data_IF_529981600994
#
_entry.id   IF_529981600994
#
_cell.length_a   1.000
_cell.length_b   1.000
_cell.length_c   1.000
_cell.angle_alpha   90.00
_cell.angle_beta   90.00
_cell.angle_gamma   90.00
#
_symmetry.space_group_name_H-M   'P 1'
#
loop_
_entity.id
_entity.type
_entity.pdbx_description
1 polymer ?
#
# COMPACT_ATOMS: atom_id res chain seq x y z
N UNK A 1 -15.83 31.99 -80.00
CA UNK A 1 -14.83 31.00 -79.95
C UNK A 1 -14.32 30.68 -78.48
N UNK A 2 -15.27 30.38 -77.80
CA UNK A 2 -15.42 30.99 -75.97
C UNK A 2 -13.97 29.60 -75.33
N UNK A 3 -12.81 29.15 -75.15
CA UNK A 3 -12.25 28.31 -74.47
C UNK A 3 -12.34 28.14 -72.98
N UNK A 4 -13.28 27.38 -72.74
CA UNK A 4 -13.12 27.25 -70.96
C UNK A 4 -11.64 26.62 -70.72
N UNK A 5 -11.30 26.91 -69.76
CA UNK A 5 -9.89 26.33 -68.97
C UNK A 5 -10.37 26.29 -67.91
N UNK A 6 -10.31 25.02 -67.47
CA UNK A 6 -10.74 24.22 -66.14
C UNK A 6 -9.73 24.20 -65.14
N UNK A 7 -9.52 24.72 -64.07
CA UNK A 7 -8.40 24.60 -63.23
C UNK A 7 -8.61 23.52 -62.43
N UNK A 8 -8.31 22.13 -62.75
CA UNK A 8 -8.50 20.99 -61.31
C UNK A 8 -7.62 21.37 -60.04
N UNK A 9 -8.33 21.54 -59.23
CA UNK A 9 -7.39 21.79 -57.83
C UNK A 9 -7.07 20.64 -57.48
N UNK A 10 -5.85 20.41 -56.98
CA UNK A 10 -5.17 19.04 -56.70
C UNK A 10 -5.29 19.19 -54.56
N UNK A 11 -6.42 18.03 -54.50
CA UNK A 11 -7.17 18.18 -53.22
C UNK A 11 -5.81 17.38 -52.58
N UNK A 12 -4.78 17.90 -51.34
CA UNK A 12 -3.86 17.51 -50.94
C UNK A 12 -5.04 16.86 -49.57
N UNK A 13 -4.87 15.47 -49.60
CA UNK A 13 -4.69 14.40 -48.44
C UNK A 13 -3.97 14.42 -47.69
N UNK A 14 -4.29 15.47 -46.82
CA UNK A 14 -3.23 15.07 -45.60
C UNK A 14 -3.38 13.74 -44.82
N UNK A 15 -1.92 12.99 -43.99
CA UNK A 15 -2.47 11.97 -43.34
C UNK A 15 -3.02 12.05 -42.18
N UNK A 16 -4.31 12.09 -41.33
CA UNK A 16 -4.79 12.53 -39.85
C UNK A 16 -3.79 11.14 -39.19
N UNK A 17 -2.76 11.95 -38.86
CA UNK A 17 -1.74 11.28 -37.89
C UNK A 17 -2.87 10.20 -36.65
N UNK A 18 -3.14 8.99 -36.80
CA UNK A 18 -3.75 8.87 -35.77
C UNK A 18 -2.76 8.78 -34.86
N UNK A 19 -3.11 9.79 -33.71
CA UNK A 19 -2.64 9.61 -32.35
C UNK A 19 -3.60 8.48 -31.70
N UNK A 20 -3.48 7.61 -32.21
CA UNK A 20 -3.91 6.47 -31.42
C UNK A 20 -3.52 6.04 -29.71
N UNK A 21 -4.29 5.45 -28.61
CA UNK A 21 -3.70 4.86 -27.82
C UNK A 21 -2.92 3.78 -28.37
N UNK A 22 -1.82 3.58 -27.67
CA UNK A 22 -1.06 2.19 -27.09
C UNK A 22 -1.87 0.93 -27.86
N UNK A 23 -1.83 0.49 -28.99
CA UNK A 23 -2.69 -0.46 -29.39
C UNK A 23 -2.31 -2.09 -28.18
N UNK A 24 -2.74 -2.35 -27.44
CA UNK A 24 -2.87 -3.31 -26.34
C UNK A 24 -2.96 -4.67 -27.03
N UNK A 25 -1.82 -5.43 -26.95
CA UNK A 25 -2.19 -6.73 -27.30
C UNK A 25 -2.72 -8.04 -26.23
N UNK A 26 -3.90 -8.61 -26.35
CA UNK A 26 -4.35 -9.13 -25.81
C UNK A 26 -3.93 -10.12 -25.69
N UNK A 27 -2.50 -10.29 -25.51
CA UNK A 27 -1.21 -11.37 -24.80
C UNK A 27 -1.08 -10.27 -23.72
N UNK A 28 -1.37 -9.20 -23.36
CA UNK A 28 -0.45 -8.51 -22.31
C UNK A 28 -1.13 -8.82 -21.04
N UNK A 29 -0.19 -9.30 -20.08
CA UNK A 29 -0.81 -10.02 -18.46
C UNK A 29 0.02 -9.29 -17.72
N UNK A 30 -0.72 -8.36 -16.83
CA UNK A 30 -0.37 -7.41 -15.41
C UNK A 30 -0.78 -8.38 -14.31
N UNK A 31 0.29 -9.00 -13.40
CA UNK A 31 0.17 -9.56 -12.00
C UNK A 31 0.22 -8.27 -11.12
N UNK A 32 -0.61 -8.68 -10.22
CA UNK A 32 0.07 -8.07 -8.72
C UNK A 32 -0.26 -8.97 -7.34
N UNK A 33 1.00 -9.38 -7.21
CA UNK A 33 1.01 -10.23 -5.92
C UNK A 33 1.31 -9.99 -4.71
N UNK A 34 0.04 -9.96 -3.91
CA UNK A 34 -0.35 -9.51 -2.63
C UNK A 34 0.40 -9.77 -1.49
N UNK A 35 0.87 -9.38 -0.34
CA UNK A 35 0.98 -9.98 0.97
C UNK A 35 0.06 -10.71 0.97
N UNK A 36 -1.32 -10.34 1.32
CA UNK A 36 -2.50 -10.85 1.68
C UNK A 36 -3.51 -10.63 0.71
N UNK A 37 -4.78 -11.39 0.32
CA UNK A 37 -5.67 -11.38 -0.54
C UNK A 37 -7.36 -11.08 0.50
N UNK A 38 -7.58 -10.74 1.61
CA UNK A 38 -8.97 -10.85 2.55
C UNK A 38 -9.21 -9.76 2.97
N UNK A 39 -8.39 -9.31 3.37
CA UNK A 39 -8.47 -8.15 4.13
C UNK A 39 -9.09 -6.78 3.56
N UNK A 40 -9.39 -6.03 4.09
CA UNK A 40 -10.32 -4.77 3.75
C UNK A 40 -8.78 -4.04 2.67
N UNK A 41 -8.09 -3.74 3.21
CA UNK A 41 -6.84 -3.32 2.49
C UNK A 41 -6.86 -3.44 1.12
N UNK A 42 -6.10 -4.81 0.94
CA UNK A 42 -6.13 -5.80 -0.32
C UNK A 42 -7.12 -5.35 -1.16
N UNK A 43 -8.64 -5.68 -0.37
CA UNK A 43 -9.50 -5.56 -1.59
C UNK A 43 -9.55 -4.76 -2.78
N UNK A 44 -9.33 -3.09 -1.83
CA UNK A 44 -8.88 -1.98 -2.07
C UNK A 44 -7.78 -1.47 -3.20
N UNK A 45 -6.72 -2.05 -3.06
CA UNK A 45 -5.76 -2.33 -3.68
C UNK A 45 -5.89 -3.20 -4.93
N UNK A 46 -6.57 -4.20 -5.16
CA UNK A 46 -7.00 -4.94 -5.76
C UNK A 46 -7.96 -3.99 -7.00
N UNK A 47 -8.79 -3.50 -6.57
CA UNK A 47 -10.08 -2.83 -6.72
C UNK A 47 -9.39 -1.35 -8.00
N UNK A 48 -7.96 -0.78 -7.45
CA UNK A 48 -7.54 -0.06 -8.22
C UNK A 48 -6.37 -0.29 -9.44
N UNK A 49 -5.87 -1.64 -9.05
CA UNK A 49 -5.54 -2.44 -10.07
C UNK A 49 -6.21 -2.61 -11.13
N UNK A 50 -7.49 -3.43 -11.13
CA UNK A 50 -8.53 -3.95 -11.90
C UNK A 50 -9.31 -2.86 -12.43
N UNK A 51 -9.57 -1.67 -11.68
CA UNK A 51 -9.39 -0.43 -12.47
C UNK A 51 -9.02 0.39 -13.56
N UNK A 52 -7.17 0.14 -13.32
CA UNK A 52 -6.48 0.48 -14.49
C UNK A 52 -6.63 -0.31 -15.66
N UNK A 53 -6.62 -1.76 -15.55
CA UNK A 53 -6.52 -2.74 -16.31
C UNK A 53 -7.72 -2.64 -17.02
N UNK A 54 -8.86 -2.39 -16.55
CA UNK A 54 -10.36 -2.23 -17.62
C UNK A 54 -9.70 -0.98 -18.50
N UNK A 55 -9.63 0.33 -17.69
CA UNK A 55 -9.25 1.45 -18.86
C UNK A 55 -8.37 1.25 -19.90
N UNK A 56 -7.14 0.62 -19.66
CA UNK A 56 -6.24 -0.02 -20.70
C UNK A 56 -6.20 -1.11 -21.59
N UNK A 57 -7.46 -2.01 -21.17
CA UNK A 57 -8.51 -2.82 -21.81
C UNK A 57 -6.77 -4.31 -21.81
N UNK A 58 -6.41 -4.44 -20.69
CA UNK A 58 -5.51 -5.49 -20.78
C UNK A 58 -5.77 -6.68 -19.46
N UNK A 59 -5.11 -7.90 -19.53
CA UNK A 59 -5.50 -8.87 -18.53
C UNK A 59 -4.63 -8.33 -17.51
N UNK A 60 -5.17 -8.45 -16.42
CA UNK A 60 -4.76 -8.82 -15.26
C UNK A 60 -5.72 -9.06 -13.91
N UNK A 61 -4.09 -10.22 -13.46
CA UNK A 61 -4.45 -10.81 -12.50
C UNK A 61 -4.02 -10.76 -10.87
N UNK A 62 -5.13 -10.25 -9.49
CA UNK A 62 -4.62 -10.12 -8.59
C UNK A 62 -4.47 -11.47 -7.34
N UNK A 63 -3.48 -11.92 -7.22
CA UNK A 63 -2.92 -13.02 -6.69
C UNK A 63 -2.42 -12.71 -5.19
N UNK A 64 -2.44 -14.06 -4.63
CA UNK A 64 -1.83 -13.69 -3.44
C UNK A 64 -2.38 -14.78 -2.30
N UNK A 65 -1.37 -15.05 -1.12
CA UNK A 65 -2.16 -15.97 -0.07
C UNK A 65 -3.32 -15.16 0.74
N UNK A 66 -4.48 -16.20 1.01
CA UNK A 66 -5.19 -15.87 1.72
C UNK A 66 -5.59 -14.96 3.01
N UNK A 67 -4.03 -15.56 3.68
CA UNK A 67 -3.57 -14.75 4.74
C UNK A 67 -2.03 -14.28 4.53
N UNK A 68 -1.61 -13.65 5.55
CA UNK A 68 0.22 -13.35 5.88
C UNK A 68 0.83 -14.90 5.97
N UNK A 69 1.11 -14.95 4.61
CA UNK A 69 2.15 -16.22 4.26
C UNK A 69 3.22 -16.29 3.29
N UNK A 70 4.53 -15.60 3.94
CA UNK A 70 5.54 -14.84 2.92
C UNK A 70 6.11 -16.21 1.96
N UNK A 71 5.82 -17.29 2.31
CA UNK A 71 6.35 -18.36 1.91
C UNK A 71 5.13 -18.84 0.53
N UNK A 72 3.92 -18.83 1.04
CA UNK A 72 3.20 -19.00 -0.58
C UNK A 72 3.11 -18.02 -1.15
N UNK A 73 3.25 -16.78 -0.49
CA UNK A 73 3.53 -15.36 -1.70
C UNK A 73 4.95 -15.82 -2.45
N UNK A 74 5.92 -16.38 -1.90
CA UNK A 74 6.95 -16.47 -3.43
C UNK A 74 7.00 -17.41 -4.01
N UNK A 75 5.98 -18.93 -3.21
CA UNK A 75 5.86 -19.58 -4.59
C UNK A 75 4.90 -19.22 -5.31
N UNK A 76 3.75 -18.17 -5.04
CA UNK A 76 2.77 -17.12 -6.09
C UNK A 76 3.54 -16.72 -6.84
N UNK A 77 4.67 -15.61 -6.68
CA UNK A 77 5.51 -15.10 -7.53
C UNK A 77 6.58 -16.24 -8.50
N UNK A 78 7.03 -16.73 -8.07
CA UNK A 78 7.14 -18.25 -9.13
C UNK A 78 6.53 -18.54 -9.69
N UNK A 79 5.07 -18.87 -9.86
CA UNK A 79 4.41 -19.00 -10.71
C UNK A 79 3.73 -18.24 -11.44
N UNK A 80 3.69 -16.73 -11.01
CA UNK A 80 3.40 -15.62 -12.14
C UNK A 80 4.85 -15.50 -12.94
N UNK A 81 5.88 -15.56 -12.85
CA UNK A 81 6.84 -15.71 -13.62
C UNK A 81 7.18 -16.69 -14.37
N UNK A 82 6.98 -17.71 -14.34
CA UNK A 82 5.97 -18.97 -15.26
C UNK A 82 5.35 -18.63 -17.11
N UNK A 83 4.45 -17.63 -16.38
CA UNK A 83 3.16 -17.45 -16.97
C UNK A 83 3.71 -16.49 -18.10
N UNK A 84 5.04 -15.97 -17.62
CA UNK A 84 5.63 -14.57 -18.72
C UNK A 84 5.30 -13.32 -18.87
N UNK A 85 4.64 -12.75 -17.77
CA UNK A 85 3.97 -11.91 -17.04
C UNK A 85 4.76 -10.38 -18.27
N UNK A 86 3.91 -9.67 -18.56
CA UNK A 86 4.15 -8.35 -19.00
C UNK A 86 4.96 -7.82 -18.05
N UNK A 87 4.53 -7.67 -16.66
CA UNK A 87 4.50 -6.78 -15.74
C UNK A 87 4.04 -7.27 -14.58
N UNK A 88 4.86 -7.12 -13.53
CA UNK A 88 4.28 -7.23 -11.79
C UNK A 88 4.45 -6.03 -10.81
N UNK A 89 3.19 -6.19 -10.24
CA UNK A 89 3.45 -5.20 -9.09
C UNK A 89 3.54 -6.69 -8.10
N UNK A 90 4.27 -5.87 -6.84
CA UNK A 90 4.35 -6.97 -5.68
C UNK A 90 4.35 -6.22 -4.56
N UNK A 91 3.93 -6.63 -3.44
CA UNK A 91 3.96 -6.06 -1.94
C UNK A 91 5.44 -6.59 -0.90
N UNK A 92 6.32 -6.26 -1.11
CA UNK A 92 7.10 -7.72 -0.61
C UNK A 92 6.75 -7.81 1.13
N UNK A 93 6.03 -9.05 1.68
CA UNK A 93 5.83 -9.80 2.85
C UNK A 93 6.88 -9.75 3.36
N UNK A 94 8.34 -10.51 2.79
CA UNK A 94 9.14 -10.53 3.17
C UNK A 94 10.41 -10.61 2.03
N UNK A 95 11.01 -9.46 2.02
CA UNK A 95 12.20 -9.02 0.97
C UNK A 95 12.90 -10.32 0.67
N UNK A 96 13.80 -10.53 2.27
CA UNK A 96 14.42 -11.60 1.72
C UNK A 96 14.31 -12.89 1.26
N UNK A 97 12.91 -13.21 0.76
CA UNK A 97 12.68 -14.21 -0.02
C UNK A 97 12.30 -13.85 -1.24
N UNK A 98 12.39 -12.62 -1.55
CA UNK A 98 11.42 -12.20 -2.92
C UNK A 98 12.47 -11.97 -4.01
N UNK A 99 13.85 -10.83 -3.35
CA UNK A 99 14.51 -10.42 -3.73
C UNK A 99 15.10 -11.03 -4.68
N UNK A 100 15.82 -12.57 -4.97
CA UNK A 100 16.22 -13.42 -5.89
C UNK A 100 15.13 -13.30 -7.04
N UNK A 101 13.88 -13.62 -6.37
CA UNK A 101 12.61 -13.60 -7.64
C UNK A 101 12.44 -12.39 -8.77
N UNK A 102 12.65 -11.34 -7.99
CA UNK A 102 12.06 -9.80 -8.22
C UNK A 102 13.71 -9.95 -9.41
N UNK A 103 15.01 -9.98 -8.81
CA UNK A 103 15.88 -9.91 -9.72
C UNK A 103 15.91 -11.17 -10.82
N UNK A 104 15.07 -12.27 -10.97
CA UNK A 104 15.51 -13.26 -11.90
C UNK A 104 13.94 -12.79 -12.82
N UNK A 105 12.69 -12.14 -12.56
CA UNK A 105 12.04 -11.58 -13.61
C UNK A 105 12.43 -10.35 -14.22
N UNK A 106 13.50 -9.41 -13.55
CA UNK A 106 13.89 -8.52 -14.16
C UNK A 106 15.10 -8.72 -15.60
N UNK A 107 16.07 -9.74 -14.91
CA UNK A 107 17.03 -10.74 -16.12
C UNK A 107 16.19 -11.12 -16.88
N UNK A 108 14.87 -11.67 -16.72
CA UNK A 108 14.15 -12.02 -17.93
C UNK A 108 12.86 -10.91 -18.77
N UNK A 109 13.75 -9.93 -18.41
CA UNK A 109 13.23 -8.17 -19.12
C UNK A 109 11.75 -7.91 -18.77
N UNK A 110 10.96 -8.87 -17.33
CA UNK A 110 9.94 -8.41 -17.07
C UNK A 110 10.08 -7.65 -16.11
N UNK A 111 9.58 -6.10 -16.41
CA UNK A 111 9.47 -5.43 -15.42
C UNK A 111 8.71 -5.26 -13.98
N UNK A 112 9.37 -5.16 -12.69
CA UNK A 112 8.82 -5.49 -11.41
C UNK A 112 8.74 -3.79 -10.53
N UNK A 113 7.57 -3.47 -10.30
CA UNK A 113 7.11 -2.40 -9.57
C UNK A 113 7.12 -2.85 -7.73
N UNK A 114 7.88 -2.90 -6.91
CA UNK A 114 7.33 -2.95 -5.05
C UNK A 114 6.08 -2.03 -5.20
N UNK A 115 5.45 -2.21 -4.66
CA UNK A 115 3.85 -1.63 -3.86
C UNK A 115 3.59 -2.08 -2.53
N UNK A 116 3.25 -1.25 -1.96
CA UNK A 116 3.16 -1.03 -0.28
C UNK A 116 4.02 -1.23 0.28
N UNK A 117 4.82 -3.00 0.37
CA UNK A 117 6.01 -2.67 1.16
C UNK A 117 7.42 -3.31 0.36
N UNK A 118 8.18 -2.17 0.20
CA UNK A 118 9.00 -2.15 -0.48
C UNK A 118 10.48 -3.63 -0.46
N UNK A 119 10.90 -3.86 -1.60
CA UNK A 119 12.17 -4.70 -1.26
C UNK A 119 13.65 -4.19 -2.00
N UNK A 120 14.10 -3.05 -1.16
CA UNK A 120 14.74 -2.21 -1.65
C UNK A 120 15.64 -2.83 -1.96
N UNK A 121 16.71 -4.03 -1.53
CA UNK A 121 17.91 -5.00 -2.21
C UNK A 121 17.55 -5.39 -2.76
N UNK A 122 16.23 -5.71 -3.91
CA UNK A 122 16.21 -6.24 -5.36
C UNK A 122 16.76 -5.49 -5.64
N UNK A 123 16.55 -5.49 -7.60
CA UNK A 123 16.64 -4.55 -8.76
C UNK A 123 15.21 -4.54 -9.10
N UNK A 124 14.38 -4.46 -8.64
CA UNK A 124 12.80 -3.49 -8.39
C UNK A 124 13.12 -2.65 -9.44
N UNK A 125 12.21 -1.91 -10.16
CA UNK A 125 12.38 -0.82 -11.09
C UNK A 125 12.15 0.62 -10.11
N UNK A 126 11.37 0.82 -8.96
CA UNK A 126 10.88 1.67 -8.18
C UNK A 126 9.84 1.28 -7.12
N UNK A 127 9.36 1.90 -6.06
CA UNK A 127 8.58 1.07 -4.90
C UNK A 127 7.46 2.96 -5.21
N UNK A 128 6.43 1.96 -4.81
CA UNK A 128 4.95 2.84 -4.63
C UNK A 128 4.69 3.20 -3.62
N UNK A 129 4.23 3.46 -2.84
CA UNK A 129 4.02 3.56 -1.30
C UNK A 129 3.44 4.32 -0.70
N UNK A 130 3.14 4.24 0.32
CA UNK A 130 3.54 5.58 1.72
C UNK A 130 4.66 5.58 2.35
N UNK A 131 5.16 7.12 2.56
CA UNK A 131 6.19 7.16 3.73
C UNK A 131 5.95 6.75 4.87
N UNK A 132 6.68 5.74 5.30
CA UNK A 132 6.13 4.83 6.44
C UNK A 132 6.90 5.11 7.10
N UNK A 133 8.05 5.82 7.54
CA UNK A 133 8.73 6.66 8.47
C UNK A 133 8.07 8.27 8.87
N UNK A 134 7.55 8.83 7.81
CA UNK A 134 6.31 9.72 7.97
C UNK A 134 4.99 9.19 9.09
N UNK A 135 4.17 8.45 8.23
CA UNK A 135 3.16 7.96 9.35
C UNK A 135 3.31 7.65 10.50
N UNK A 136 4.78 7.15 10.85
CA UNK A 136 5.22 6.49 11.83
C UNK A 136 4.72 7.40 12.72
N UNK A 137 5.91 9.08 12.67
CA UNK A 137 5.79 9.91 13.19
C UNK A 137 4.08 10.70 13.34
N UNK A 138 3.40 10.58 12.40
CA UNK A 138 2.00 11.17 12.46
C UNK A 138 1.29 10.88 13.68
N UNK A 139 1.77 9.11 13.77
CA UNK A 139 0.72 8.19 15.04
C UNK A 139 1.52 8.21 16.02
N UNK A 140 2.92 8.98 16.29
CA UNK A 140 3.50 8.54 17.23
C UNK A 140 2.88 10.26 17.63
N UNK A 141 2.95 10.80 17.37
CA UNK A 141 2.79 12.66 18.06
C UNK A 141 1.36 12.70 18.08
N UNK A 142 0.35 11.70 17.97
CA UNK A 142 -1.00 11.69 17.98
C UNK A 142 -1.08 11.15 19.67
N UNK A 143 -0.25 10.29 19.67
CA UNK A 143 0.04 9.35 21.05
C UNK A 143 0.60 10.42 22.17
N UNK A 144 1.82 10.90 21.93
CA UNK A 144 2.53 11.76 22.60
C UNK A 144 2.03 12.81 23.19
N UNK A 145 0.92 13.37 22.38
CA UNK A 145 0.24 14.50 22.63
C UNK A 145 -1.19 14.16 23.71
N UNK A 146 -1.64 13.15 23.24
CA UNK A 146 -2.65 12.53 24.16
C UNK A 146 -2.21 12.28 25.56
N UNK A 147 -1.04 11.54 25.88
CA UNK A 147 -0.68 11.03 26.61
C UNK A 147 0.09 12.24 27.50
N UNK A 148 0.19 13.68 27.00
CA UNK A 148 0.59 15.07 27.32
C UNK A 148 2.38 14.80 27.79
N UNK A 149 2.95 13.46 27.13
CA UNK A 149 4.65 13.45 27.18
C UNK A 149 4.73 11.99 27.98
N UNK A 150 3.34 11.76 28.97
CA UNK A 150 4.10 10.43 29.47
C UNK A 150 3.06 9.35 30.08
N UNK A 151 3.54 8.19 29.71
CA UNK A 151 2.43 6.81 29.71
C UNK A 151 3.62 5.78 29.10
N UNK A 152 2.32 4.48 28.94
CA UNK A 152 3.00 3.10 28.52
C UNK A 152 2.40 3.18 27.52
N UNK A 153 3.35 2.75 25.96
CA UNK A 153 2.92 2.79 25.33
C UNK A 153 2.98 1.04 24.56
N UNK A 154 1.94 0.05 24.20
CA UNK A 154 2.40 -0.90 23.82
C UNK A 154 2.07 -1.15 21.81
N UNK A 155 3.32 -1.97 21.45
CA UNK A 155 3.12 -1.92 19.77
C UNK A 155 2.46 -3.04 19.06
N UNK A 156 1.85 -3.15 18.13
CA UNK A 156 1.37 -4.09 17.44
C UNK A 156 2.42 -3.90 15.99
N UNK A 157 3.14 -4.97 15.46
CA UNK A 157 3.46 -5.01 14.58
C UNK A 157 4.26 -6.00 13.72
N UNK A 158 4.67 -5.76 12.05
CA UNK A 158 5.05 -6.97 11.66
C UNK A 158 6.79 -6.59 11.36
N UNK A 159 7.92 -6.99 12.45
CA UNK A 159 8.91 -6.21 12.06
C UNK A 159 9.81 -6.41 11.03
N UNK A 160 9.52 -7.75 10.40
CA UNK A 160 9.87 -8.50 9.22
C UNK A 160 9.54 -7.28 7.90
N UNK A 161 8.47 -6.64 8.16
CA UNK A 161 8.40 -6.04 6.55
C UNK A 161 9.50 -4.64 6.66
N UNK A 162 9.47 -4.17 5.56
CA UNK A 162 10.40 -2.80 5.48
C UNK A 162 9.54 -1.91 5.67
N UNK A 163 8.24 -1.66 5.21
CA UNK A 163 7.43 -0.38 5.51
C UNK A 163 6.95 -0.64 7.22
N UNK A 164 6.95 -1.79 7.93
CA UNK A 164 6.26 -1.32 9.38
C UNK A 164 7.63 -1.14 10.03
N UNK A 165 8.83 -1.88 9.75
CA UNK A 165 10.41 -1.62 10.56
C UNK A 165 10.17 0.20 9.81
N UNK A 166 9.77 0.97 9.46
CA UNK A 166 10.19 2.39 9.18
C UNK A 166 9.08 2.96 9.60
N UNK A 167 7.79 2.51 9.55
CA UNK A 167 6.84 3.07 10.46
C UNK A 167 7.07 3.40 11.86
N UNK A 168 7.40 1.55 13.24
CA UNK A 168 8.41 1.64 13.85
C UNK A 168 9.23 2.96 14.18
N UNK A 169 10.16 2.90 13.07
CA UNK A 169 11.10 3.94 13.65
C UNK A 169 10.75 5.26 13.54
N UNK A 170 9.66 5.52 13.14
CA UNK A 170 9.00 7.11 13.17
C UNK A 170 8.10 6.92 14.64
N UNK A 171 7.63 5.87 15.19
CA UNK A 171 7.34 6.57 16.65
C UNK A 171 8.30 6.12 17.82
N UNK A 172 9.43 4.99 16.87
CA UNK A 172 10.39 5.32 18.35
C UNK A 172 11.32 6.74 17.96
N UNK A 173 11.43 7.53 16.92
CA UNK A 173 12.00 8.92 17.28
C UNK A 173 11.26 9.90 18.00
N UNK A 174 9.82 9.79 17.45
CA UNK A 174 9.23 10.83 18.85
C UNK A 174 9.08 10.53 19.68
N UNK A 175 8.79 9.09 20.15
CA UNK A 175 8.75 8.66 21.68
C UNK A 175 10.78 8.82 22.56
N UNK A 176 11.67 9.02 21.43
CA UNK A 176 12.69 9.78 22.09
C UNK A 176 12.79 10.99 22.74
N UNK A 177 11.89 11.85 22.27
CA UNK A 177 11.81 13.44 22.42
C UNK A 177 10.77 13.55 23.70
N UNK A 178 10.48 12.25 24.55
CA UNK A 178 9.55 11.99 25.32
C UNK A 178 9.71 10.99 26.38
N UNK A 179 11.09 11.14 26.80
CA UNK A 179 11.46 10.13 27.89
C UNK A 179 10.51 9.40 29.16
N UNK A 180 9.48 10.48 29.20
CA UNK A 180 8.70 9.57 30.13
C UNK A 180 7.71 9.07 29.44
N UNK A 181 7.54 8.65 28.01
CA UNK A 181 6.77 7.81 27.23
C UNK A 181 7.62 6.67 26.98
N UNK A 182 7.12 5.32 27.76
CA UNK A 182 7.53 4.25 27.73
C UNK A 182 6.65 3.21 26.79
N UNK A 183 7.49 2.67 25.96
CA UNK A 183 7.21 1.64 24.94
C UNK A 183 7.29 0.42 26.25
N UNK A 184 6.36 0.02 26.16
CA UNK A 184 6.52 -1.19 27.56
C UNK A 184 6.73 -2.93 26.30
N UNK A 185 6.50 -2.86 25.22
CA UNK A 185 6.11 -4.06 24.90
C UNK A 185 6.06 -3.62 23.17
N UNK A 186 6.82 -4.26 22.25
CA UNK A 186 6.57 -4.48 20.92
C UNK A 186 6.32 -5.93 20.40
N UNK A 187 4.80 -5.79 20.47
CA UNK A 187 4.67 -7.77 19.80
C UNK A 187 4.24 -7.99 18.43
N UNK A 188 5.13 -9.05 17.65
CA UNK A 188 4.82 -9.37 16.22
C UNK A 188 3.42 -10.13 16.30
N UNK A 189 2.61 -9.67 15.57
CA UNK A 189 1.05 -10.27 15.35
C UNK A 189 1.19 -11.13 14.40
N UNK A 190 2.35 -11.05 13.52
CA UNK A 190 2.16 -12.17 12.63
C UNK A 190 1.24 -12.06 11.38
N UNK A 191 0.49 -11.05 11.34
CA UNK A 191 -0.38 -10.75 10.34
C UNK A 191 -1.82 -11.80 11.22
N UNK A 192 -1.81 -12.04 12.19
CA UNK A 192 -3.15 -12.63 12.54
C UNK A 192 -3.53 -11.95 13.96
N UNK A 193 -4.72 -11.08 13.54
CA UNK A 193 -5.69 -10.65 14.39
C UNK A 193 -5.88 -11.30 15.74
N UNK A 194 -5.86 -12.54 15.85
CA UNK A 194 -6.33 -13.49 17.28
C UNK A 194 -5.12 -13.25 18.16
N UNK A 195 -3.79 -13.36 17.70
CA UNK A 195 -2.72 -12.95 18.39
C UNK A 195 -2.85 -11.11 19.15
N UNK A 196 -3.70 -10.02 18.34
CA UNK A 196 -3.80 -9.04 18.80
C UNK A 196 -4.38 -8.80 19.66
N UNK A 197 -6.05 -9.68 19.58
CA UNK A 197 -7.34 -9.79 20.23
C UNK A 197 -6.62 -10.20 21.90
N UNK A 198 -5.81 -11.52 21.67
CA UNK A 198 -5.45 -12.26 23.22
C UNK A 198 -4.93 -12.04 23.74
N UNK A 199 -3.58 -10.91 23.04
CA UNK A 199 -2.40 -9.91 24.01
C UNK A 199 -3.18 -8.86 24.51
N UNK A 200 -3.82 -8.35 23.43
CA UNK A 200 -5.00 -7.01 24.41
C UNK A 200 -5.81 -7.76 25.71
N UNK A 201 -5.96 -8.87 25.37
CA UNK A 201 -7.24 -8.79 26.20
C UNK A 201 -6.80 -9.43 27.17
N UNK A 202 -5.62 -10.35 27.73
CA UNK A 202 -4.28 -10.61 28.43
C UNK A 202 -4.24 -9.26 29.36
N UNK A 203 -3.51 -8.18 28.68
CA UNK A 203 -3.62 -6.64 29.31
C UNK A 203 -4.60 -6.69 30.27
N UNK A 204 -5.63 -6.49 29.79
CA UNK A 204 -6.81 -5.84 30.54
C UNK A 204 -7.11 -6.89 31.58
N UNK A 205 -6.99 -7.96 31.56
CA UNK A 205 -7.58 -9.03 32.44
C UNK A 205 -6.43 -9.03 33.69
N UNK A 206 -5.49 -9.27 33.30
CA UNK A 206 -4.27 -8.78 34.21
C UNK A 206 -3.56 -7.27 34.85
N UNK A 207 -4.89 -6.46 34.48
CA UNK A 207 -4.49 -5.15 34.86
C UNK A 207 -3.55 -4.58 34.90
N UNK A 208 -2.79 -4.72 33.10
CA UNK A 208 -1.75 -3.86 32.91
C UNK A 208 -1.87 -2.52 32.53
N UNK A 209 -0.58 -1.98 33.23
CA UNK A 209 -0.51 -0.44 32.97
C UNK A 209 0.35 0.03 31.71
N UNK A 210 -1.11 -0.10 30.45
CA UNK A 210 -1.38 0.26 29.22
C UNK A 210 -1.89 1.56 29.00
N UNK A 211 -1.29 2.59 29.14
CA UNK A 211 -2.02 3.92 28.44
C UNK A 211 -2.28 4.08 26.64
N UNK A 212 -1.22 3.54 26.04
CA UNK A 212 -1.42 3.83 24.57
C UNK A 212 -1.73 2.55 24.15
N UNK A 213 -2.12 2.37 22.76
CA UNK A 213 -1.61 1.25 21.96
C UNK A 213 -1.62 1.42 20.37
N UNK A 214 -0.28 1.63 20.01
CA UNK A 214 -0.12 1.81 19.09
C UNK A 214 0.04 0.67 17.54
N UNK A 215 -0.87 0.49 16.83
CA UNK A 215 -1.46 -0.39 16.10
C UNK A 215 -0.90 0.19 14.29
N UNK A 216 0.14 -0.75 13.94
CA UNK A 216 1.07 -0.23 12.97
C UNK A 216 0.73 -0.85 11.75
N UNK A 217 -0.49 -1.54 11.94
CA UNK A 217 -1.00 -2.84 10.79
C UNK A 217 -2.89 -2.59 10.68
N UNK A 218 -2.99 -2.77 9.36
CA UNK A 218 -4.59 -3.04 9.28
C UNK A 218 -5.80 -3.32 10.50
N UNK A 219 -5.09 -4.35 10.37
CA UNK A 219 -5.80 -5.85 11.45
C UNK A 219 -5.58 -5.35 12.78
N UNK A 220 -4.75 -4.03 13.30
CA UNK A 220 -4.78 -4.66 14.89
C UNK A 220 -5.97 -3.47 15.82
N UNK A 221 -5.90 -2.38 15.46
CA UNK A 221 -6.92 -1.29 15.18
C UNK A 221 -8.13 -2.08 15.68
N UNK A 222 -8.76 -2.38 15.22
CA UNK A 222 -10.43 -3.29 15.11
C UNK A 222 -10.59 -4.53 16.33
N UNK A 223 -9.40 -5.00 16.82
CA UNK A 223 -8.96 -5.90 17.70
C UNK A 223 -9.08 -5.52 18.84
N UNK A 224 -8.17 -4.29 19.20
CA UNK A 224 -8.14 -3.61 20.57
C UNK A 224 -9.15 -3.15 20.57
N UNK A 225 -9.84 -2.10 19.95
CA UNK A 225 -10.89 -1.65 20.41
C UNK A 225 -12.06 -2.40 20.85
N UNK A 226 -12.13 -3.95 19.96
CA UNK A 226 -13.13 -4.71 20.13
C UNK A 226 -12.61 -5.26 21.84
N UNK A 227 -11.78 -5.62 22.10
CA UNK A 227 -11.42 -6.17 23.39
C UNK A 227 -11.62 -4.59 24.42
N UNK A 228 -11.07 -3.62 24.47
CA UNK A 228 -11.54 -2.28 25.00
C UNK A 228 -13.10 -2.27 25.23
N UNK A 229 -14.06 -2.39 23.80
CA UNK A 229 -15.32 -2.30 24.32
C UNK A 229 -16.38 -3.45 24.87
N UNK A 230 -15.40 -4.65 24.77
CA UNK A 230 -16.39 -5.94 25.28
C UNK A 230 -16.06 -5.60 26.98
N UNK A 231 -14.94 -5.04 27.11
CA UNK A 231 -15.07 -5.39 28.88
C UNK A 231 -14.77 -3.57 29.54
N UNK A 232 -15.69 -2.85 28.55
CA UNK A 232 -15.76 -1.10 29.26
C UNK A 232 -14.46 -0.43 29.37
N UNK A 233 -13.51 -0.86 29.09
CA UNK A 233 -12.03 0.04 29.52
C UNK A 233 -12.17 1.12 28.54
N UNK A 234 -12.35 2.24 29.35
CA UNK A 234 -11.73 3.60 28.82
C UNK A 234 -10.97 4.35 29.42
N UNK A 235 -10.41 5.61 28.65
CA UNK A 235 -9.48 6.56 28.60
C UNK A 235 -7.99 5.95 28.13
N UNK A 236 -8.05 4.81 27.20
CA UNK A 236 -6.78 4.17 26.49
C UNK A 236 -7.41 5.07 24.85
N UNK A 237 -5.72 5.60 24.39
CA UNK A 237 -5.62 5.92 23.24
C UNK A 237 -4.92 4.62 22.77
N UNK A 238 -5.72 4.60 21.60
CA UNK A 238 -5.77 4.05 20.10
C UNK A 238 -5.45 4.48 19.30
N UNK A 239 -4.38 4.59 18.44
CA UNK A 239 -3.94 4.73 17.15
C UNK A 239 -4.00 4.10 16.11
N UNK A 240 -4.65 3.50 15.32
CA UNK A 240 -4.85 2.64 14.49
C UNK A 240 -4.06 3.05 12.64
N UNK A 241 -4.33 2.14 12.16
CA UNK A 241 -3.87 2.38 10.48
C UNK A 241 -4.53 1.97 9.94
N UNK A 242 -5.09 2.60 8.45
CA UNK A 242 -6.20 2.19 7.70
C UNK A 242 -7.15 2.62 7.97
N UNK A 243 -8.41 2.30 7.11
CA UNK A 243 -9.50 2.30 6.97
C UNK A 243 -10.01 1.29 6.54
N UNK A 244 -10.26 0.46 7.49
CA UNK A 244 -10.99 -0.69 7.77
C UNK A 244 -12.64 -0.29 8.14
N UNK A 245 -13.50 -0.58 7.64
CA UNK A 245 -14.54 -0.30 8.13
C UNK A 245 -14.92 -0.22 9.69
N UNK A 246 -14.41 -1.27 10.35
CA UNK A 246 -13.98 -1.30 12.21
C UNK A 246 -13.89 -0.34 12.23
N UNK A 247 -12.38 -0.21 11.91
CA UNK A 247 -11.67 1.10 12.30
C UNK A 247 -11.86 2.27 12.60
N UNK A 248 -13.26 2.70 11.53
CA UNK A 248 -13.85 3.69 10.74
C UNK A 248 -15.18 3.73 12.21
N UNK A 249 -15.72 2.67 12.35
CA UNK A 249 -16.56 2.49 13.50
C UNK A 249 -16.18 2.60 14.80
N UNK A 250 -15.24 2.32 14.99
CA UNK A 250 -14.00 2.32 16.47
C UNK A 250 -14.08 3.86 16.48
N UNK A 251 -13.37 5.01 15.65
CA UNK A 251 -13.46 6.13 16.02
C UNK A 251 -14.54 6.62 16.46
N UNK A 252 -15.65 6.55 15.45
CA UNK A 252 -17.11 7.27 15.34
C UNK A 252 -17.60 6.54 16.84
N UNK A 253 -17.31 5.65 17.45
CA UNK A 253 -17.59 5.22 18.81
C UNK A 253 -16.70 5.84 19.85
N UNK A 254 -15.84 6.23 19.61
CA UNK A 254 -14.66 6.95 20.24
C UNK A 254 -13.72 5.37 21.05
N UNK A 255 -13.98 4.12 20.47
CA UNK A 255 -12.65 3.36 20.88
C UNK A 255 -11.80 3.29 19.94
N UNK A 256 -11.34 4.09 19.46
CA UNK A 256 -10.05 4.58 18.60
C UNK A 256 -9.56 6.16 18.31
N UNK A 257 -8.64 6.83 18.41
CA UNK A 257 -8.47 7.84 18.85
C UNK A 257 -8.31 8.49 17.34
N UNK A 258 -7.92 7.68 16.38
CA UNK A 258 -7.35 8.42 15.39
C UNK A 258 -6.76 6.94 14.27
N UNK A 259 -6.71 6.74 13.56
CA UNK A 259 -6.28 6.20 12.23
C UNK A 259 -5.12 7.15 11.12
N UNK A 260 -4.41 6.51 11.03
CA UNK A 260 -3.45 7.01 9.71
C UNK A 260 -4.03 5.70 8.05
N UNK A 261 -4.32 6.36 7.54
CA UNK A 261 -5.14 6.38 6.72
C UNK A 261 -4.05 6.17 5.17
N UNK A 262 -3.82 5.13 4.23
CA UNK A 262 -3.25 5.21 3.36
C UNK A 262 -3.82 5.22 1.85
N UNK A 263 -3.05 5.20 0.93
CA UNK A 263 -4.26 5.15 0.11
C UNK A 263 -3.80 3.42 -1.48
N UNK A 264 -4.74 2.79 -0.91
CA UNK A 264 -3.84 1.35 -1.42
C UNK A 264 -4.29 1.54 -3.09
N UNK A 265 -5.97 1.80 -3.51
CA UNK A 265 -6.24 1.87 -4.64
C UNK A 265 -5.52 2.72 -5.80
N UNK A 266 -5.11 3.80 -5.10
CA UNK A 266 -3.90 5.12 -5.85
C UNK A 266 -2.62 3.93 -6.52
N UNK A 267 -1.77 3.50 -5.32
CA UNK A 267 -1.08 2.43 -4.97
C UNK A 267 -1.06 1.38 -6.20
N UNK A 268 -1.97 0.96 -6.33
CA UNK A 268 -1.85 -0.48 -7.27
C UNK A 268 -2.31 0.13 -8.50
N UNK A 269 -3.55 1.42 -8.71
CA UNK A 269 -4.04 2.04 -10.42
C UNK A 269 -2.81 2.47 -11.29
N UNK A 270 -1.66 3.55 -9.36
CA UNK A 270 -0.51 4.00 -10.39
C UNK A 270 0.55 2.98 -10.82
N UNK A 271 0.94 2.16 -10.27
CA UNK A 271 1.95 0.97 -10.12
C UNK A 271 1.04 0.47 -11.72
N UNK A 272 -0.05 0.16 -12.01
CA UNK A 272 -0.46 -0.87 -13.06
C UNK A 272 -0.60 0.25 -14.17
N UNK A 273 -0.52 1.65 -14.67
CA UNK A 273 -0.68 2.63 -15.34
C UNK A 273 0.85 2.56 -15.27
N UNK A 274 2.07 2.38 -14.63
CA UNK A 274 3.13 2.81 -14.88
C UNK A 274 3.94 1.69 -15.60
N UNK A 275 3.71 0.06 -15.17
CA UNK A 275 4.25 -1.21 -15.77
C UNK A 275 3.49 -1.23 -17.44
N UNK A 276 2.60 -0.86 -17.64
CA UNK A 276 1.93 -0.24 -19.14
C UNK A 276 3.02 0.16 -19.12
N UNK A 277 2.57 1.30 -19.28
CA UNK A 277 3.85 2.34 -19.60
C UNK A 277 5.31 1.69 -19.98
N UNK A 278 6.13 1.44 -18.91
CA UNK A 278 7.49 0.61 -19.18
C UNK A 278 7.33 -0.25 -20.45
N UNK A 279 6.24 -1.25 -20.47
CA UNK A 279 5.93 -2.29 -21.49
C UNK A 279 6.20 -1.56 -22.76
N UNK A 280 5.42 -0.32 -23.14
CA UNK A 280 4.96 0.24 -24.23
C UNK A 280 6.33 0.97 -24.57
N UNK A 281 7.19 1.62 -23.64
CA UNK A 281 8.24 2.68 -23.56
C UNK A 281 9.22 2.17 -23.03
N UNK A 282 9.81 1.24 -23.53
CA UNK A 282 11.06 0.01 -22.44
C UNK A 282 12.07 1.21 -22.44
N UNK A 283 12.33 1.25 -21.05
CA UNK A 283 13.87 1.64 -20.65
C UNK A 283 14.53 0.85 -21.41
N UNK A 284 16.16 1.62 -22.01
CA UNK A 284 17.19 1.21 -22.56
C UNK A 284 17.94 -0.21 -22.00
N UNK A 285 17.31 -0.86 -20.49
CA UNK A 285 17.87 -1.79 -20.55
C UNK A 285 17.52 -1.98 -18.61
N UNK A 286 16.50 -2.85 -18.77
CA UNK A 286 15.99 -3.39 -17.61
C UNK A 286 17.07 -3.74 -16.85
N UNK A 287 18.02 -4.38 -16.97
CA UNK A 287 19.71 -5.59 -16.24
C UNK A 287 19.93 -3.90 -15.09
N UNK A 288 19.87 -2.92 -15.79
CA UNK A 288 20.44 -1.38 -15.22
C UNK A 288 20.10 -1.73 -13.20
N UNK A 289 20.93 -1.42 -12.51
CA UNK A 289 20.07 -1.34 -11.06
C UNK A 289 19.71 0.28 -11.34
N UNK A 290 18.23 0.60 -11.66
CA UNK A 290 17.91 1.55 -11.81
C UNK A 290 17.54 2.37 -10.20
N UNK A 291 17.94 1.56 -9.38
CA UNK A 291 17.42 2.05 -7.90
C UNK A 291 19.07 2.86 -7.37
N UNK A 292 20.17 2.43 -8.03
CA UNK A 292 21.08 2.47 -7.23
C UNK A 292 21.97 3.85 -8.38
N UNK A 293 21.28 4.27 -9.19
CA UNK A 293 21.61 5.25 -10.23
C UNK A 293 20.84 6.46 -9.76
N UNK A 294 22.24 6.69 -9.59
CA UNK A 294 21.89 8.65 -9.08
C UNK A 294 21.32 9.51 -10.31
N UNK A 295 21.48 9.28 -11.77
CA UNK A 295 20.84 9.83 -13.29
C UNK A 295 19.63 8.93 -13.82
N UNK A 296 18.66 7.84 -12.93
CA UNK A 296 17.77 7.12 -13.10
C UNK A 296 16.77 8.28 -14.02
N UNK A 297 16.13 7.51 -14.98
CA UNK A 297 14.90 8.65 -15.67
C UNK A 297 13.95 7.84 -15.10
N UNK A 298 14.18 7.24 -13.72
CA UNK A 298 12.54 6.84 -13.37
C UNK A 298 13.07 6.86 -11.53
N UNK A 299 11.85 7.73 -11.06
CA UNK A 299 11.47 8.02 -9.46
C UNK A 299 12.09 6.82 -9.08
N UNK A 300 12.89 6.70 -7.88
CA UNK A 300 13.09 5.64 -6.71
C UNK A 300 11.96 5.17 -5.64
N UNK A 301 11.25 6.27 -5.98
CA UNK A 301 10.18 6.43 -4.79
C UNK A 301 8.50 7.11 -5.20
N UNK A 302 7.54 6.74 -5.32
CA UNK A 302 6.73 7.57 -5.38
C UNK A 302 5.70 7.54 -4.15
N UNK A 303 5.74 8.85 -3.32
CA UNK A 303 5.16 8.74 -2.51
C UNK A 303 3.68 9.34 -2.89
N UNK A 304 2.30 7.95 -2.44
CA UNK A 304 0.55 8.29 -2.56
C UNK A 304 0.37 9.42 -1.24
N UNK A 305 0.72 9.41 -0.50
CA UNK A 305 0.96 10.60 0.97
C UNK A 305 -0.10 9.92 1.73
N UNK A 306 -0.33 9.95 3.26
CA UNK A 306 -0.96 9.42 4.22
C UNK A 306 -1.74 10.47 4.74
N UNK A 307 -3.14 10.14 5.26
CA UNK A 307 -4.05 11.20 6.01
C UNK A 307 -4.25 10.64 7.69
N UNK A 308 -4.33 11.89 8.65
CA UNK A 308 -4.94 11.61 9.32
C UNK A 308 -6.34 11.51 10.21
N UNK A 309 -7.19 10.70 9.94
CA UNK A 309 -8.60 10.09 10.65
C UNK A 309 -8.79 10.48 11.65
N UNK A 310 -9.77 11.05 12.33
CA UNK A 310 -10.26 11.20 13.56
C UNK A 310 -11.35 11.73 13.79
N UNK A 311 -12.28 11.65 15.13
CA UNK A 311 -13.60 12.40 15.32
C UNK A 311 -13.91 13.46 14.38
N UNK A 312 -13.32 14.10 14.31
CA UNK A 312 -13.67 15.75 13.58
C UNK A 312 -13.73 15.61 12.19
N UNK A 313 -13.22 14.23 11.34
CA UNK A 313 -13.39 14.22 10.23
C UNK A 313 -14.08 12.67 9.58
N UNK A 314 -13.87 11.78 10.38
CA UNK A 314 -14.29 10.71 10.14
C UNK A 314 -15.48 10.36 9.18
N UNK A 315 -16.71 11.33 9.42
CA UNK A 315 -17.76 11.62 9.05
C UNK A 315 -17.48 11.91 7.71
N UNK A 316 -17.06 13.01 7.44
CA UNK A 316 -16.95 13.75 6.30
C UNK A 316 -16.16 12.42 5.17
N UNK A 317 -15.03 11.78 5.89
CA UNK A 317 -13.90 10.49 4.99
C UNK A 317 -15.10 9.62 4.83
N UNK A 318 -15.73 9.01 5.67
CA UNK A 318 -16.96 8.07 4.81
C UNK A 318 -18.13 8.55 3.90
N UNK A 319 -18.20 9.53 4.11
CA UNK A 319 -19.16 10.50 2.67
C UNK A 319 -18.43 10.39 1.59
N UNK A 320 -17.01 11.10 1.59
CA UNK A 320 -16.63 11.27 0.30
C UNK A 320 -15.92 9.53 -0.03
N UNK A 321 -15.86 8.85 0.20
CA UNK A 321 -15.29 7.70 -0.05
C UNK A 321 -16.93 6.51 -0.49
N UNK A 322 -17.85 6.80 0.25
CA UNK A 322 -19.07 6.53 -0.03
C UNK A 322 -19.46 6.89 -1.51
N UNK A 323 -19.39 7.89 -1.91
CA UNK A 323 -19.63 8.79 -2.96
C UNK A 323 -18.80 8.47 -4.16
N UNK A 324 -17.46 8.11 -3.94
CA UNK A 324 -16.34 7.94 -5.02
C UNK A 324 -16.98 6.46 -5.55
N UNK A 325 -17.14 5.37 -4.64
CA UNK A 325 -18.49 4.01 -4.80
C UNK A 325 -19.71 4.12 -5.41
N UNK A 326 -20.33 5.05 -5.42
CA UNK A 326 -21.75 4.73 -5.96
C UNK A 326 -21.51 5.69 -7.82
N UNK A 327 -20.51 6.53 -7.73
CA UNK A 327 -20.26 6.64 -9.19
C UNK A 327 -19.31 6.22 -10.30
N UNK A 328 -19.33 4.85 -9.82
CA UNK A 328 -18.58 3.78 -10.26
C UNK A 328 -20.06 2.70 -10.63
#
# INVERSE_FOLDING_TARGET
MSRLVSFLTPILLLPLMNCGSPQHDVQEKYFFVSANTKIPYWQEAAAGFNRAAVQMHVHAEFVGPETYDPKAQHEQFQDVLKQKPTGILVSASAPGLLNNDIDAAIAQGVPVIAVDSDAPDSKRLFFIGTDNYKAGVMGARIIAKGLAGKGNVVVFTIPEQANLKDRLRGYTDVFAEHPQIKVTEVINEHGDPGVVFDRTMEMVEKGAKVDAFACLTAIDGPEVAEVLGRKNVTGKLVVAMDTDPRTLEGIQKGLITATIGQKPFTMAYLGARMLDDLHHHPLESLTVNWVQDSFSPIPTFVDTGATVIDKSNVESFVKARNSATAAK
#
